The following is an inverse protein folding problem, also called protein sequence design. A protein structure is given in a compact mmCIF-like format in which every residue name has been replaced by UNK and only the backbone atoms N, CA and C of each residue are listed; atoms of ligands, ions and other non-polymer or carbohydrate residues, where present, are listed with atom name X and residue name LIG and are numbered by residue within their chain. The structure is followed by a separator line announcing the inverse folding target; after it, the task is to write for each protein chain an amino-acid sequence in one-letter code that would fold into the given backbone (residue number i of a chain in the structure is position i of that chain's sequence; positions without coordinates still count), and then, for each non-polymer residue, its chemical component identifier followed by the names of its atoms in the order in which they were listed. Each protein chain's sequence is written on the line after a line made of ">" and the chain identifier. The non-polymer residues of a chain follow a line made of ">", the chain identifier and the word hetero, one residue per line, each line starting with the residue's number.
data_IF_584451512998
#
_entry.id   IF_584451512998
#
_cell.length_a   1.000
_cell.length_b   1.000
_cell.length_c   1.000
_cell.angle_alpha   90.00
_cell.angle_beta   90.00
_cell.angle_gamma   90.00
#
_symmetry.space_group_name_H-M   'P 1'
#
loop_
_entity.id
_entity.type
_entity.pdbx_description
1 polymer ?
#
# COMPACT_ATOMS: atom_id res chain seq x y z
N UNK A 1 -0.73 -27.97 10.19
CA UNK A 1 -0.69 -26.92 10.79
C UNK A 1 -2.11 -25.94 9.28
N UNK A 2 -3.35 -25.70 9.95
CA UNK A 2 -4.01 -24.72 9.13
C UNK A 2 -3.54 -23.28 9.62
N UNK A 3 -2.98 -22.39 8.84
CA UNK A 3 -3.07 -21.36 9.03
C UNK A 3 -4.40 -20.41 8.96
N UNK A 4 -4.66 -20.00 10.14
CA UNK A 4 -6.09 -19.38 9.75
C UNK A 4 -5.50 -17.62 9.90
N UNK A 5 -6.14 -17.38 8.36
CA UNK A 5 -6.06 -16.27 7.51
C UNK A 5 -6.55 -14.84 8.11
N UNK A 6 -8.16 -15.40 9.13
CA UNK A 6 -8.83 -14.47 9.92
C UNK A 6 -8.46 -13.73 10.86
N UNK A 7 -7.30 -14.37 11.76
CA UNK A 7 -6.66 -14.28 12.82
C UNK A 7 -6.31 -13.01 12.55
N UNK A 8 -5.32 -12.55 11.85
CA UNK A 8 -4.44 -10.97 11.43
C UNK A 8 -5.70 -9.95 11.41
N UNK A 9 -6.41 -10.55 9.97
CA UNK A 9 -7.37 -9.53 9.63
C UNK A 9 -8.37 -8.92 10.84
N UNK A 10 -8.95 -9.88 11.93
CA UNK A 10 -9.64 -9.77 13.17
C UNK A 10 -8.86 -8.88 13.83
N UNK A 11 -7.30 -9.46 14.21
CA UNK A 11 -6.39 -7.93 14.74
C UNK A 11 -6.80 -6.85 14.14
N UNK A 12 -6.77 -6.59 13.55
CA UNK A 12 -6.11 -5.19 12.50
C UNK A 12 -8.09 -4.51 12.73
N UNK A 13 -8.83 -4.89 12.64
CA UNK A 13 -10.83 -4.66 12.45
C UNK A 13 -10.48 -4.08 14.03
N UNK A 14 -9.65 -4.83 15.24
CA UNK A 14 -9.90 -4.57 16.56
C UNK A 14 -8.86 -3.46 17.09
N UNK A 15 -8.03 -3.57 16.47
CA UNK A 15 -6.89 -2.38 16.56
C UNK A 15 -6.49 -1.42 15.36
N UNK A 16 -7.08 -0.58 15.27
CA UNK A 16 -7.23 0.62 14.39
C UNK A 16 -6.18 1.57 14.60
N UNK A 17 -5.16 1.55 15.61
CA UNK A 17 -3.99 2.38 15.99
C UNK A 17 -2.65 1.32 15.63
N UNK A 18 -2.61 -0.33 15.22
CA UNK A 18 -2.12 -0.94 15.02
C UNK A 18 -1.84 -1.33 13.54
N UNK A 19 -3.56 -0.87 13.09
CA UNK A 19 -3.25 -1.12 11.91
C UNK A 19 -2.90 0.70 10.86
N UNK A 20 -2.89 1.38 11.57
CA UNK A 20 -2.22 2.88 11.13
C UNK A 20 -0.92 2.58 11.08
N UNK A 21 -0.54 2.12 12.29
CA UNK A 21 1.64 1.81 12.54
C UNK A 21 1.81 1.29 11.28
N UNK A 22 0.87 -0.14 11.47
CA UNK A 22 1.93 -0.99 10.05
C UNK A 22 1.55 -0.49 8.98
N UNK A 23 0.42 0.21 8.47
CA UNK A 23 0.49 0.99 7.39
C UNK A 23 1.50 1.87 6.78
N UNK A 24 1.65 2.83 8.33
CA UNK A 24 2.53 3.75 8.47
C UNK A 24 4.16 3.12 7.79
N UNK A 25 4.16 2.00 8.84
CA UNK A 25 5.72 1.61 8.63
C UNK A 25 5.49 1.27 6.89
N UNK A 26 4.90 0.74 6.53
CA UNK A 26 4.63 -0.22 4.99
C UNK A 26 4.70 1.55 4.24
N UNK A 27 4.14 2.44 4.19
CA UNK A 27 4.57 4.02 3.63
C UNK A 27 6.01 4.48 3.74
N UNK A 28 6.76 4.56 5.13
CA UNK A 28 8.07 4.16 4.97
C UNK A 28 8.88 3.74 4.49
N UNK A 29 8.85 2.25 4.18
CA UNK A 29 9.56 1.86 3.36
C UNK A 29 9.63 2.13 2.10
N UNK A 30 8.08 2.27 1.68
CA UNK A 30 7.96 2.79 0.08
C UNK A 30 8.45 4.11 -0.17
N UNK A 31 8.45 5.08 1.10
CA UNK A 31 9.27 6.03 0.49
C UNK A 31 10.66 6.26 0.15
N UNK A 32 11.25 5.62 1.35
CA UNK A 32 12.61 5.23 1.34
C UNK A 32 12.97 4.23 0.02
N UNK A 33 12.45 3.54 -0.26
CA UNK A 33 12.65 2.70 -1.09
C UNK A 33 12.81 3.35 -3.06
N UNK A 34 11.83 4.02 -2.76
CA UNK A 34 11.56 4.83 -3.92
C UNK A 34 12.14 5.97 -4.11
N UNK A 35 12.85 7.02 -3.37
CA UNK A 35 13.89 7.90 -3.18
C UNK A 35 15.38 7.62 -3.34
N UNK A 36 15.68 6.00 -3.20
CA UNK A 36 16.58 5.53 -3.27
C UNK A 36 17.27 5.60 -4.95
N UNK A 37 17.89 5.80 -4.85
CA UNK A 37 18.80 5.93 -6.14
C UNK A 37 18.89 4.58 -6.92
N UNK A 38 18.92 3.67 -7.90
CA UNK A 38 18.95 2.65 -8.58
C UNK A 38 19.66 1.67 -8.26
N UNK A 39 21.49 2.51 -8.27
CA UNK A 39 22.53 1.61 -8.32
C UNK A 39 22.41 1.00 -6.54
N UNK A 40 21.32 1.46 -5.51
CA UNK A 40 21.63 1.12 -4.48
C UNK A 40 20.61 -0.49 -3.92
N UNK A 41 19.39 -0.06 -5.01
CA UNK A 41 18.53 -0.94 -4.96
C UNK A 41 18.93 -2.88 -5.51
N UNK A 42 17.80 -3.38 -4.42
CA UNK A 42 18.37 -5.04 -4.79
C UNK A 42 17.80 -5.12 -5.70
N UNK A 43 18.41 -6.18 -6.73
CA UNK A 43 17.64 -6.99 -7.99
C UNK A 43 16.15 -7.71 -7.38
N UNK A 44 14.98 -7.23 -8.13
CA UNK A 44 13.91 -8.42 -7.48
C UNK A 44 13.20 -8.48 -8.56
N UNK A 45 13.04 -9.97 -9.06
CA UNK A 45 11.86 -10.66 -10.12
C UNK A 45 10.74 -9.98 -10.22
N UNK A 46 10.45 -9.57 -11.30
CA UNK A 46 9.22 -8.96 -11.68
C UNK A 46 9.48 -7.87 -12.24
N UNK A 47 8.47 -7.04 -13.05
CA UNK A 47 8.77 -5.78 -13.50
C UNK A 47 7.84 -4.32 -12.30
N UNK A 48 8.95 -3.57 -12.74
CA UNK A 48 8.50 -2.39 -11.67
C UNK A 48 7.16 -1.94 -11.01
N UNK A 49 6.22 -1.82 -12.29
CA UNK A 49 5.21 -1.48 -12.62
C UNK A 49 4.05 -2.65 -11.10
N UNK A 50 5.29 -3.96 -11.34
CA UNK A 50 4.10 -4.81 -10.62
C UNK A 50 4.35 -4.54 -9.34
N UNK A 51 5.66 -4.22 -8.69
CA UNK A 51 6.38 -4.05 -7.37
C UNK A 51 5.16 -3.18 -7.16
N UNK A 52 5.42 -1.54 -7.80
CA UNK A 52 4.71 -0.69 -7.38
C UNK A 52 3.21 -0.81 -6.82
N UNK A 53 2.20 -1.68 -7.81
CA UNK A 53 1.05 -2.05 -7.73
C UNK A 53 0.83 -3.06 -6.32
N UNK A 54 1.62 -4.18 -6.23
CA UNK A 54 1.88 -4.82 -4.65
C UNK A 54 1.92 -4.11 -3.85
N UNK A 55 3.30 -2.67 -3.98
CA UNK A 55 3.51 -2.17 -2.25
C UNK A 55 2.14 -1.22 -1.97
N UNK A 56 1.59 -1.01 -3.01
CA UNK A 56 0.52 0.25 -2.80
C UNK A 56 -0.74 -0.73 -2.25
N UNK A 57 -0.97 -1.75 -3.17
CA UNK A 57 -2.13 -2.41 -2.40
C UNK A 57 -1.95 -3.28 -1.01
N UNK A 58 -0.47 -3.49 -0.39
CA UNK A 58 -0.35 -4.00 0.73
C UNK A 58 -0.26 -2.53 1.79
N UNK A 59 0.04 -1.41 1.30
CA UNK A 59 -0.34 -0.41 2.18
C UNK A 59 -1.89 -0.36 2.31
N UNK A 60 -2.27 -0.12 1.49
CA UNK A 60 -3.82 0.18 1.58
C UNK A 60 -4.75 -0.64 2.49
N UNK A 61 -4.45 -2.09 2.55
CA UNK A 61 -5.16 -2.96 3.53
C UNK A 61 -5.29 -3.24 4.41
N UNK A 62 -4.53 -2.92 5.42
CA UNK A 62 -5.00 -2.60 6.74
C UNK A 62 -5.63 -1.60 7.00
N UNK A 63 -5.35 -0.24 6.48
CA UNK A 63 -6.24 0.57 7.21
C UNK A 63 -7.74 0.54 6.56
N UNK A 64 -8.41 -0.01 5.20
CA UNK A 64 -8.94 -0.63 4.83
C UNK A 64 -9.93 -1.62 5.98
N UNK A 65 -9.22 -2.38 6.50
CA UNK A 65 -9.66 -3.36 6.61
C UNK A 65 -10.31 -2.59 8.64
N UNK A 66 -9.55 -1.96 9.13
CA UNK A 66 -9.79 -0.91 10.14
C UNK A 66 -10.51 -0.30 10.29
N UNK A 67 -10.56 0.66 9.41
CA UNK A 67 -11.22 1.89 9.24
C UNK A 67 -12.47 1.93 7.95
N UNK A 68 -13.50 1.15 7.56
CA UNK A 68 -14.00 1.01 6.02
C UNK A 68 -14.65 2.44 5.84
N UNK A 69 -15.12 3.12 6.97
CA UNK A 69 -15.68 4.17 6.82
C UNK A 69 -15.15 5.44 5.69
N UNK A 70 -13.65 5.22 6.58
CA UNK A 70 -12.38 6.26 5.71
C UNK A 70 -11.89 6.40 4.47
N UNK A 71 -12.67 4.60 4.30
CA UNK A 71 -11.77 3.90 2.76
C UNK A 71 -10.87 4.94 2.00
N UNK A 72 -12.05 5.82 1.63
CA UNK A 72 -11.87 6.26 0.31
C UNK A 72 -10.78 8.05 0.90
N UNK A 73 -11.37 8.19 1.51
CA UNK A 73 -10.42 9.47 2.30
C UNK A 73 -8.68 9.19 2.53
N UNK A 74 -8.88 8.02 2.97
CA UNK A 74 -7.14 7.12 2.80
C UNK A 74 -6.78 6.80 1.59
N UNK A 75 -7.60 6.26 0.86
CA UNK A 75 -7.29 5.97 -0.14
C UNK A 75 -6.71 6.94 -1.15
N UNK A 76 -7.57 8.27 -0.90
CA UNK A 76 -7.05 9.48 -1.85
C UNK A 76 -5.81 9.50 -1.52
N UNK A 77 -5.67 9.80 -0.50
CA UNK A 77 -3.91 10.44 0.88
C UNK A 77 -2.84 9.32 0.37
N UNK A 78 -3.09 7.83 -0.48
CA UNK A 78 -2.28 7.63 -0.53
C UNK A 78 -2.22 7.00 -1.91
N UNK A 79 -2.74 7.44 -2.74
CA UNK A 79 -2.99 7.93 -3.99
C UNK A 79 -2.17 9.53 -4.17
N UNK A 80 -2.44 10.13 -4.01
CA UNK A 80 -1.47 11.58 -3.53
C UNK A 80 -0.01 11.46 -3.18
N UNK A 81 0.13 10.44 -1.88
CA UNK A 81 1.73 10.03 -1.60
C UNK A 81 2.21 9.79 -2.55
N UNK A 82 1.84 8.78 -3.67
CA UNK A 82 2.55 7.69 -4.79
C UNK A 82 2.46 8.97 -5.92
N UNK A 83 1.64 10.15 -6.13
CA UNK A 83 1.92 11.29 -6.85
C UNK A 83 2.68 11.66 -6.53
N UNK A 84 3.00 12.17 -5.20
CA UNK A 84 4.46 13.23 -5.01
C UNK A 84 5.52 12.36 -4.81
N UNK A 85 5.51 10.88 -4.60
CA UNK A 85 6.39 10.08 -4.98
C UNK A 85 7.70 10.39 -6.59
N UNK A 86 6.19 10.17 -7.23
CA UNK A 86 6.90 10.09 -8.99
C UNK A 86 7.29 11.46 -9.22
N UNK A 87 6.42 11.76 -8.74
CA UNK A 87 7.05 13.77 -8.58
C UNK A 87 8.50 14.20 -8.49
N UNK A 88 8.80 13.18 -7.45
CA UNK A 88 10.28 14.33 -6.78
C UNK A 88 11.33 12.94 -7.33
N UNK A 89 11.03 11.59 -7.70
CA UNK A 89 12.29 10.22 -8.19
C UNK A 89 12.99 11.36 -9.28
N UNK A 90 12.45 11.84 -10.32
CA UNK A 90 13.89 12.34 -11.24
C UNK A 90 14.60 13.28 -10.52
N UNK A 91 14.17 13.82 -8.83
CA UNK A 91 15.53 14.77 -8.47
C UNK A 91 16.28 13.91 -7.71
N UNK A 92 16.09 12.34 -7.34
CA UNK A 92 16.65 11.59 -6.71
C UNK A 92 17.06 10.47 -8.09
N UNK A 93 17.72 10.75 -8.78
CA UNK A 93 18.61 9.51 -10.12
C UNK A 93 17.32 8.75 -10.26
N UNK A 94 16.11 8.95 -10.21
CA UNK A 94 14.97 7.68 -10.71
C UNK A 94 14.27 8.19 -12.02
N UNK A 95 13.57 7.39 -12.32
CA UNK A 95 12.89 7.53 -13.49
C UNK A 95 10.99 7.95 -13.10
N UNK A 96 10.82 8.94 -13.28
CA UNK A 96 9.26 9.18 -13.33
C UNK A 96 8.43 8.74 -14.37
N UNK A 97 7.60 7.81 -13.98
CA UNK A 97 6.25 6.99 -15.29
C UNK A 97 4.99 7.45 -14.66
N UNK A 98 4.54 7.93 -15.65
CA UNK A 98 2.91 7.72 -15.45
C UNK A 98 2.52 6.57 -15.46
N UNK A 99 3.11 5.30 -16.05
CA UNK A 99 2.30 4.12 -16.03
C UNK A 99 3.02 3.58 -14.04
N UNK A 100 3.84 4.04 -13.82
CA UNK A 100 3.95 3.77 -12.40
C UNK A 100 3.26 4.14 -11.19
N UNK A 101 2.32 5.36 -11.44
CA UNK A 101 1.90 6.06 -10.88
C UNK A 101 0.13 5.26 -11.39
N UNK A 102 -0.04 5.43 -12.71
CA UNK A 102 -1.12 4.46 -12.62
C UNK A 102 -1.44 3.15 -11.52
N UNK A 103 0.04 2.17 -11.82
CA UNK A 103 0.18 1.37 -10.81
C UNK A 103 -0.05 1.60 -8.92
N UNK A 104 0.71 2.32 -8.98
CA UNK A 104 0.29 2.85 -7.47
C UNK A 104 -0.89 3.06 -7.18
N UNK A 105 -1.98 3.88 -8.06
CA UNK A 105 -3.20 4.34 -8.23
C UNK A 105 -4.63 2.96 -8.17
N UNK A 106 -3.99 1.72 -8.67
CA UNK A 106 -4.83 0.23 -9.02
C UNK A 106 -4.13 -0.41 -8.34
N UNK A 107 -2.98 -0.40 -7.31
CA UNK A 107 -2.61 -0.81 -5.85
C UNK A 107 -3.74 -0.49 -4.70
N UNK A 108 -3.50 0.48 -4.53
CA UNK A 108 -4.38 1.38 -3.50
C UNK A 108 -5.72 1.00 -3.55
N UNK A 109 -6.55 0.54 -4.80
CA UNK A 109 -7.82 0.75 -5.08
C UNK A 109 -8.16 -0.82 -5.16
N UNK A 110 -7.46 -1.83 -5.42
CA UNK A 110 -7.06 -2.98 -5.15
C UNK A 110 -7.28 -3.30 -3.72
N UNK A 111 -6.21 -2.44 -2.84
CA UNK A 111 -6.19 -2.92 -1.44
C UNK A 111 -7.29 -2.85 -0.35
N UNK A 112 -7.81 -1.19 -1.12
CA UNK A 112 -9.02 -0.52 -0.50
C UNK A 112 -10.50 -1.79 -0.89
N UNK A 113 -10.45 -2.42 -1.82
CA UNK A 113 -11.40 -3.45 -2.26
C UNK A 113 -11.69 -4.86 -1.37
N UNK A 114 -10.40 -4.81 -1.00
CA UNK A 114 -9.88 -5.93 -0.96
C UNK A 114 -10.14 -5.79 0.57
N UNK A 115 -9.60 -4.89 1.41
CA UNK A 115 -9.79 -5.17 3.25
C UNK A 115 -11.90 -4.56 3.30
N UNK A 116 -12.13 -3.69 2.26
CA UNK A 116 -13.50 -3.54 2.81
C UNK A 116 -14.04 -5.02 2.62
N UNK A 117 -13.51 -6.16 1.41
CA UNK A 117 -14.35 -7.11 1.41
C UNK A 117 -13.83 -7.82 2.70
N UNK A 118 -12.76 -7.95 3.43
CA UNK A 118 -12.55 -8.69 4.35
C UNK A 118 -12.97 -8.21 5.45
N UNK A 119 -13.31 -6.84 5.34
CA UNK A 119 -14.40 -6.34 7.08
C UNK A 119 -15.67 -6.79 6.94
N UNK A 120 -15.85 -6.75 5.78
CA UNK A 120 -17.84 -7.30 5.50
C UNK A 120 -17.58 -8.86 5.77
N UNK A 121 -16.58 -9.68 5.19
CA UNK A 121 -17.03 -11.31 5.85
C UNK A 121 -16.46 -11.45 7.75
N UNK A 122 -15.90 -10.29 8.21
CA UNK A 122 -15.51 -10.34 9.89
C UNK A 122 -16.75 -10.60 10.16
N UNK A 123 -17.99 -9.44 9.66
CA UNK A 123 -18.91 -9.11 10.77
C UNK A 123 -20.28 -10.16 10.39
N UNK A 124 -20.49 -11.36 9.76
CA UNK A 124 -20.71 -12.34 10.10
C UNK A 124 -20.13 -14.18 10.37
#
# INVERSE_FOLDING_TARGET
>A
MVINLWVPIYYLKRNPAQANWLSGAIALAIIGLSLSPLAQLPDVPGSDKTHHLIAYAVLATPTAIAMPRKVWMIALLYICLGGVIELIQPYVNRYGEWLDFIANMTGVLIGSVFGLLADKFIKH
#
